data_IF_934772919442
#
_entry.id   IF_934772919442
#
_cell.length_a   1.000
_cell.length_b   1.000
_cell.length_c   1.000
_cell.angle_alpha   90.00
_cell.angle_beta   90.00
_cell.angle_gamma   90.00
#
_symmetry.space_group_name_H-M   'P 1'
#
loop_
_entity.id
_entity.type
_entity.pdbx_description
1 polymer ?
#
# COMPACT_ATOMS: atom_id res chain seq x y z
N UNK A 1 -15.52 13.04 -1.97
CA UNK A 1 -14.43 12.31 -2.09
C UNK A 1 -13.53 12.48 -1.01
N UNK A 2 -13.50 11.42 0.14
CA UNK A 2 -12.54 11.92 1.12
C UNK A 2 -11.31 11.91 0.77
N UNK A 3 -10.65 12.58 0.97
CA UNK A 3 -9.26 13.13 1.22
C UNK A 3 -8.30 12.24 1.80
N UNK A 4 -7.60 11.58 1.83
CA UNK A 4 -6.21 10.90 1.98
C UNK A 4 -5.87 11.19 3.97
N UNK A 5 -5.80 12.90 3.32
CA UNK A 5 -5.64 13.64 3.71
C UNK A 5 -6.43 13.86 5.40
N UNK A 6 -7.49 13.61 5.87
CA UNK A 6 -8.45 14.12 6.62
C UNK A 6 -8.47 12.33 7.65
N UNK A 7 -7.61 11.48 7.21
CA UNK A 7 -7.71 9.90 7.71
C UNK A 7 -6.28 10.52 9.02
N UNK A 8 -5.67 11.12 8.34
CA UNK A 8 -4.15 11.26 9.18
C UNK A 8 -4.29 12.52 10.46
N UNK A 9 -3.94 11.97 11.81
CA UNK A 9 -4.02 12.79 12.82
C UNK A 9 -3.47 13.70 13.14
N UNK A 10 -1.72 13.41 12.62
CA UNK A 10 -0.12 14.53 12.54
C UNK A 10 -0.20 14.76 11.22
N UNK A 11 0.58 16.09 11.49
CA UNK A 11 1.21 16.44 10.01
C UNK A 11 2.16 15.68 9.41
N UNK A 12 2.70 15.68 10.49
CA UNK A 12 4.28 14.76 9.64
C UNK A 12 4.07 13.35 8.97
N UNK A 13 3.25 12.75 9.71
CA UNK A 13 2.37 11.48 8.84
C UNK A 13 1.78 11.47 7.45
N UNK A 14 1.32 12.64 7.45
CA UNK A 14 0.75 13.61 6.43
C UNK A 14 1.64 13.78 4.91
N UNK A 15 2.63 14.30 5.85
CA UNK A 15 3.75 15.04 4.86
C UNK A 15 4.75 13.41 4.22
N UNK A 16 5.15 12.20 5.07
CA UNK A 16 6.00 11.73 4.03
C UNK A 16 4.65 11.07 3.23
N UNK A 17 3.37 10.75 3.52
CA UNK A 17 2.51 10.35 2.83
C UNK A 17 2.25 11.19 1.21
N UNK A 18 2.34 12.14 1.43
CA UNK A 18 2.25 13.40 0.18
C UNK A 18 3.20 13.79 -0.46
N UNK A 19 4.83 13.48 0.23
CA UNK A 19 5.87 13.60 -0.39
C UNK A 19 6.16 12.12 -1.33
N UNK A 20 5.19 11.14 -0.96
CA UNK A 20 5.46 9.54 -1.88
C UNK A 20 4.57 10.03 -3.37
N UNK A 21 3.16 10.52 -2.68
CA UNK A 21 2.29 11.22 -4.20
C UNK A 21 2.89 12.05 -4.85
N UNK A 22 3.88 12.80 -4.97
CA UNK A 22 4.49 14.04 -5.48
C UNK A 22 5.83 12.94 -6.37
N UNK A 23 6.03 12.04 -6.07
CA UNK A 23 6.97 10.84 -6.63
C UNK A 23 5.83 9.92 -7.79
N UNK A 24 4.91 9.49 -7.06
CA UNK A 24 4.39 8.72 -7.19
C UNK A 24 2.84 9.12 -7.48
N UNK A 25 2.30 9.61 -8.49
CA UNK A 25 0.91 10.43 -8.40
C UNK A 25 -0.28 9.04 -8.82
N UNK A 26 -0.18 7.74 -8.63
CA UNK A 26 -0.98 6.54 -8.88
C UNK A 26 -1.46 6.33 -7.50
N UNK A 27 -0.19 6.45 -6.44
CA UNK A 27 -0.72 6.74 -4.65
C UNK A 27 -1.69 6.92 -4.21
N UNK A 28 -2.38 7.72 -4.36
CA UNK A 28 -3.70 8.06 -4.15
C UNK A 28 -4.60 7.27 -4.85
N UNK A 29 -4.47 7.10 -5.61
CA UNK A 29 -5.93 6.24 -6.60
C UNK A 29 -5.68 4.74 -5.54
N UNK A 30 -4.60 4.40 -5.83
CA UNK A 30 -4.14 3.08 -5.42
C UNK A 30 -5.06 2.50 -3.69
N UNK A 31 -4.21 3.86 -3.24
CA UNK A 31 -4.57 4.52 -1.83
C UNK A 31 -6.46 4.17 -1.56
N UNK A 32 -6.97 5.09 -2.11
CA UNK A 32 -8.88 5.48 -2.49
C UNK A 32 -8.97 4.13 -2.84
N UNK A 33 -8.56 2.96 -3.27
CA UNK A 33 -9.44 1.97 -4.22
C UNK A 33 -9.25 0.90 -3.32
N UNK A 34 -8.14 0.69 -2.16
CA UNK A 34 -8.02 -0.37 -0.99
C UNK A 34 -9.07 0.39 0.02
N UNK A 35 -8.86 1.67 0.10
CA UNK A 35 -10.03 1.93 1.54
C UNK A 35 -11.63 1.98 0.91
N UNK A 36 -11.52 2.16 -0.16
CA UNK A 36 -13.37 1.85 -0.49
C UNK A 36 -13.70 0.27 -0.27
N UNK A 37 -13.02 -0.80 0.02
CA UNK A 37 -13.62 -2.14 0.29
C UNK A 37 -13.34 -2.11 1.71
N UNK A 38 -13.10 -1.25 2.42
CA UNK A 38 -13.17 -1.67 3.78
C UNK A 38 -14.27 -1.79 4.58
N UNK A 39 -15.46 -2.50 5.34
CA UNK A 39 -16.37 -2.50 5.89
C UNK A 39 -16.48 -1.15 6.81
N UNK A 40 -17.42 -0.72 6.59
CA UNK A 40 -18.05 0.60 7.96
C UNK A 40 -18.16 -0.15 9.05
N UNK A 41 -18.14 0.26 10.19
CA UNK A 41 -16.90 1.25 10.48
C UNK A 41 -15.71 1.24 10.59
N UNK A 42 -14.70 1.00 9.67
CA UNK A 42 -13.06 1.11 10.36
C UNK A 42 -13.07 2.11 10.21
N UNK A 43 -12.34 2.36 11.57
CA UNK A 43 -11.55 3.99 12.11
C UNK A 43 -10.73 4.37 11.58
N UNK A 44 -10.64 6.02 11.16
CA UNK A 44 -9.53 6.24 10.64
C UNK A 44 -7.90 6.12 10.62
N UNK A 45 -8.22 6.30 12.30
CA UNK A 45 -7.01 5.80 12.52
C UNK A 45 -6.17 4.85 12.32
N UNK A 46 -6.73 3.81 12.07
CA UNK A 46 -6.01 2.04 11.79
C UNK A 46 -5.76 2.68 10.15
N UNK A 47 -6.73 3.36 9.34
CA UNK A 47 -6.45 3.17 8.16
C UNK A 47 -5.34 4.39 8.03
N UNK A 48 -5.13 5.27 8.64
CA UNK A 48 -3.98 6.39 8.49
C UNK A 48 -2.54 5.01 9.24
N UNK A 49 -3.08 4.52 10.09
CA UNK A 49 -1.27 3.52 10.47
C UNK A 49 -1.51 2.23 9.57
N UNK A 50 -2.40 1.98 8.55
CA UNK A 50 -1.85 0.96 7.37
C UNK A 50 -1.24 2.17 6.51
N UNK A 51 -1.83 3.01 5.99
CA UNK A 51 -0.81 3.97 5.24
C UNK A 51 0.45 4.26 5.89
N UNK A 52 0.76 4.21 7.06
CA UNK A 52 1.82 4.63 7.47
C UNK A 52 3.07 3.49 7.35
N UNK A 53 2.73 1.87 8.22
CA UNK A 53 2.82 0.99 7.33
C UNK A 53 3.52 0.63 5.79
N UNK A 54 2.35 0.94 4.81
CA UNK A 54 2.60 0.92 3.43
C UNK A 54 3.72 2.10 3.24
N UNK A 55 4.18 3.29 3.55
CA UNK A 55 4.85 4.06 3.48
C UNK A 55 6.48 3.57 3.63
N UNK A 56 6.51 2.83 4.95
CA UNK A 56 7.22 2.32 6.23
C UNK A 56 7.89 1.27 4.79
N UNK A 57 7.07 0.32 4.42
CA UNK A 57 7.69 -0.51 3.58
C UNK A 57 8.43 0.02 2.21
N UNK A 58 7.55 0.65 1.58
CA UNK A 58 8.24 1.44 0.52
C UNK A 58 10.05 2.12 0.71
N UNK A 59 10.00 2.46 1.79
CA UNK A 59 11.25 3.09 2.19
C UNK A 59 12.21 1.59 2.60
N UNK A 60 11.69 0.73 3.48
CA UNK A 60 12.59 -0.37 3.66
C UNK A 60 13.77 -0.74 3.01
N UNK A 61 14.58 -0.50 3.73
CA UNK A 61 15.81 -1.31 3.46
C UNK A 61 16.04 -2.60 4.06
N UNK A 62 16.69 -3.24 2.24
CA UNK A 62 16.83 -4.98 2.37
C UNK A 62 18.31 -4.90 1.55
N UNK A 63 18.62 -5.99 2.22
CA UNK A 63 20.38 -6.66 1.82
C UNK A 63 20.27 -6.42 0.09
N UNK A 64 19.05 -7.13 -0.68
CA UNK A 64 19.11 -6.79 -2.08
C UNK A 64 18.42 -5.37 -2.01
N UNK A 65 18.86 -4.75 -3.44
CA UNK A 65 18.41 -4.19 -4.16
C UNK A 65 16.81 -3.56 -4.57
N UNK A 66 16.00 -3.22 -4.12
CA UNK A 66 14.45 -3.14 -4.86
C UNK A 66 14.49 -1.93 -5.48
N UNK A 67 14.55 -2.04 -6.91
CA UNK A 67 13.66 -1.21 -7.83
C UNK A 67 12.79 -0.14 -7.10
N UNK A 68 12.29 0.96 -8.05
CA UNK A 68 11.94 2.07 -7.80
C UNK A 68 10.43 1.29 -7.59
N UNK A 69 10.12 0.22 -8.57
CA UNK A 69 8.86 -0.30 -8.87
C UNK A 69 8.53 -1.22 -7.97
N UNK A 70 9.66 -2.41 -7.54
CA UNK A 70 9.49 -3.36 -6.30
C UNK A 70 9.25 -2.18 -5.20
N UNK A 71 9.63 -1.11 -4.93
CA UNK A 71 9.12 -0.36 -4.02
C UNK A 71 7.57 0.07 -3.91
N UNK A 72 7.73 0.46 -5.00
CA UNK A 72 5.41 0.84 -5.35
C UNK A 72 5.29 -0.56 -5.23
N UNK A 73 5.46 -1.97 -5.46
CA UNK A 73 5.25 -2.95 -5.03
C UNK A 73 4.61 -3.06 -3.47
N UNK A 74 6.45 -2.82 -2.75
CA UNK A 74 5.83 -3.38 -1.27
C UNK A 74 4.55 -2.29 -0.33
N UNK A 75 4.57 -1.19 -1.24
CA UNK A 75 3.88 -0.37 -0.98
C UNK A 75 2.40 -0.89 -0.93
N UNK A 76 2.11 -1.15 -1.89
CA UNK A 76 0.38 -2.11 -2.73
C UNK A 76 0.47 -3.57 -2.09
N UNK A 77 1.04 -3.69 -1.44
CA UNK A 77 1.44 -5.29 -1.15
C UNK A 77 0.88 -5.11 0.33
N UNK A 78 1.54 -4.42 0.96
CA UNK A 78 1.41 -3.81 2.50
C UNK A 78 -0.18 -3.73 2.66
N UNK A 79 -0.26 -2.73 1.63
CA UNK A 79 -2.01 -2.17 2.22
C UNK A 79 -3.21 -3.21 1.62
N UNK A 80 -2.44 -4.00 0.59
CA UNK A 80 -3.61 -4.87 0.50
C UNK A 80 -3.81 -5.90 1.45
N UNK A 81 -2.77 -6.38 1.77
CA UNK A 81 -2.61 -6.85 3.61
C UNK A 81 -3.50 -6.71 4.27
N UNK A 82 -3.28 -5.69 4.48
CA UNK A 82 -3.99 -4.86 5.74
C UNK A 82 -5.59 -4.96 5.46
N UNK A 83 -6.13 -4.32 4.31
CA UNK A 83 -7.22 -4.49 3.48
C UNK A 83 -7.85 -6.07 3.49
N UNK A 84 -7.16 -6.51 3.26
CA UNK A 84 -7.45 -8.22 3.44
C UNK A 84 -7.40 -8.68 4.54
N UNK A 85 -7.29 -8.35 5.75
CA UNK A 85 -6.63 -8.47 7.00
C UNK A 85 -8.38 -7.81 7.51
N UNK A 86 -8.29 -6.37 7.26
CA UNK A 86 -10.09 -5.35 7.41
C UNK A 86 -11.33 -6.70 6.97
N UNK A 87 -11.07 -6.73 5.62
CA UNK A 87 -11.66 -7.99 5.16
C UNK A 87 -11.94 -9.21 5.72
N UNK A 88 -11.50 -9.60 6.94
CA UNK A 88 -11.46 -11.31 7.41
C UNK A 88 -11.03 -12.16 6.50
N UNK A 89 -10.26 -11.94 5.26
CA UNK A 89 -9.56 -12.34 4.42
C UNK A 89 -10.26 -13.21 3.56
N UNK A 90 -11.46 -12.72 3.15
CA UNK A 90 -12.29 -12.97 2.06
C UNK A 90 -12.10 -12.57 0.85
N UNK A 91 -10.89 -11.91 1.01
CA UNK A 91 -10.36 -11.56 -0.49
C UNK A 91 -8.48 -11.21 -0.32
N UNK A 92 -8.04 -12.59 -0.91
CA UNK A 92 -6.75 -12.18 -0.91
C UNK A 92 -5.58 -10.66 -1.40
N UNK A 93 -5.01 -10.77 -0.73
CA UNK A 93 -4.14 -9.32 -0.98
C UNK A 93 -3.86 -9.06 -2.63
N UNK A 94 -3.70 -10.29 -3.23
CA UNK A 94 -3.62 -10.75 -4.79
C UNK A 94 -5.01 -9.93 -5.25
N UNK A 95 -6.02 -10.53 -4.56
CA UNK A 95 -7.99 -10.33 -5.36
C UNK A 95 -8.09 -8.44 -5.33
N UNK A 96 -7.46 -7.61 -4.67
CA UNK A 96 -7.80 -7.04 -4.27
C UNK A 96 -6.77 -5.70 -5.12
N UNK A 97 -5.40 -6.15 -5.27
CA UNK A 97 -4.38 -5.58 -6.11
C UNK A 97 -5.05 -5.43 -7.39
N UNK A 98 -5.88 -6.90 -7.66
CA UNK A 98 -5.96 -6.70 -9.01
C UNK A 98 -7.25 -5.76 -9.48
N UNK A 99 -8.45 -5.78 -8.51
CA UNK A 99 -9.65 -4.10 -8.25
C UNK A 99 -9.01 -3.21 -8.16
N UNK A 100 -7.80 -2.78 -8.03
CA UNK A 100 -7.48 -1.54 -7.82
C UNK A 100 -6.87 -0.87 -9.30
N UNK A 101 -6.81 0.44 -9.14
CA UNK A 101 -6.64 0.95 -10.41
C UNK A 101 -5.12 1.08 -10.46
N UNK A 102 -4.25 0.45 -11.08
CA UNK A 102 -2.83 0.15 -10.91
C UNK A 102 -1.74 1.11 -12.39
N UNK A 103 -1.19 1.70 -12.01
CA UNK A 103 -0.35 1.77 -13.39
C UNK A 103 -0.03 0.59 -13.99
N UNK A 104 0.21 0.59 -15.62
CA UNK A 104 0.68 -0.66 -16.06
C UNK A 104 2.00 -1.08 -16.20
N UNK A 105 2.91 -0.45 -15.93
CA UNK A 105 3.96 -1.12 -15.08
C UNK A 105 4.00 -2.23 -13.33
N UNK A 106 3.23 -1.66 -12.88
CA UNK A 106 2.82 -2.72 -11.31
C UNK A 106 1.98 -4.01 -11.79
N UNK A 107 2.83 -4.26 -12.40
CA UNK A 107 1.97 -5.59 -12.81
C UNK A 107 1.66 -6.66 -11.73
N UNK A 108 0.87 -7.90 -12.16
CA UNK A 108 0.91 -8.79 -11.46
C UNK A 108 2.00 -9.70 -11.03
N UNK A 109 2.77 -9.66 -12.11
CA UNK A 109 4.14 -10.39 -12.35
C UNK A 109 5.07 -10.18 -11.22
N UNK A 110 5.50 -8.59 -11.53
CA UNK A 110 6.01 -7.62 -10.75
C UNK A 110 5.74 -7.78 -9.44
N UNK A 111 4.33 -7.27 -8.59
CA UNK A 111 3.66 -8.10 -7.59
C UNK A 111 4.35 -9.43 -6.86
N UNK A 112 3.92 -10.23 -7.41
CA UNK A 112 4.11 -11.42 -6.99
C UNK A 112 5.87 -12.07 -6.88
N UNK A 113 6.78 -11.70 -8.07
CA UNK A 113 8.22 -11.80 -7.60
C UNK A 113 8.51 -10.58 -6.60
N UNK A 114 8.12 -9.31 -6.74
CA UNK A 114 8.36 -8.19 -5.11
C UNK A 114 8.30 -9.28 -3.83
N UNK A 115 6.96 -9.68 -4.10
CA UNK A 115 6.74 -10.90 -2.63
C UNK A 115 7.21 -12.09 -1.92
N UNK A 116 7.67 -12.53 -3.44
CA UNK A 116 8.84 -13.59 -3.15
C UNK A 116 10.31 -13.57 -2.50
N UNK A 117 10.82 -12.10 -3.33
CA UNK A 117 12.02 -11.26 -2.87
C UNK A 117 12.11 -10.99 -1.55
N UNK A 118 10.82 -10.30 -0.76
CA UNK A 118 10.47 -9.70 0.55
C UNK A 118 10.82 -11.65 1.63
N UNK A 119 9.90 -12.50 0.92
CA UNK A 119 10.05 -13.99 1.59
C UNK A 119 11.57 -14.33 1.40
N UNK A 120 12.21 -14.53 0.30
CA UNK A 120 13.35 -14.48 0.63
C UNK A 120 14.80 -14.00 1.21
N UNK A 121 14.07 -12.26 1.08
CA UNK A 121 15.31 -11.63 1.94
C UNK A 121 15.33 -11.27 3.46
N UNK A 122 14.23 -12.69 4.12
CA UNK A 122 14.21 -12.39 5.48
C UNK A 122 14.55 -14.05 6.07
N UNK A 123 14.99 -14.92 4.89
CA UNK A 123 15.69 -15.93 5.52
C UNK A 123 17.07 -15.83 5.67
#
# INVERSE_FOLDING_TARGET
MQKTKSLFMRKEEYAAYDGLTLIWPCIENITLSMITLLPEPTPSGRIADAIQRAVAAYHRHTSEPFSDWERLAMYCLELASFTASELNCRLSPQDITEQCRRPRRLTIELLADTSKKLRGSNA
#
